data_IF_666411025612
#
_entry.id   IF_666411025612
#
_cell.length_a   1.000
_cell.length_b   1.000
_cell.length_c   1.000
_cell.angle_alpha   90.00
_cell.angle_beta   90.00
_cell.angle_gamma   90.00
#
_symmetry.space_group_name_H-M   'P 1'
#
loop_
_entity.id
_entity.type
_entity.pdbx_description
1 polymer ?
#
# COMPACT_ATOMS: atom_id res chain seq x y z
N UNK A 1 7.68 -13.32 -21.99
CA UNK A 1 5.94 -12.62 -21.56
C UNK A 1 5.98 -11.00 -21.29
N UNK A 2 5.39 -10.27 -21.92
CA UNK A 2 5.81 -8.97 -21.71
C UNK A 2 4.65 -8.42 -20.66
N UNK A 3 5.29 -7.59 -19.42
CA UNK A 3 4.54 -7.75 -18.38
C UNK A 3 4.57 -6.09 -18.97
N UNK A 4 3.36 -5.22 -18.19
CA UNK A 4 3.56 -3.79 -18.17
C UNK A 4 3.29 -3.98 -17.37
N UNK A 5 3.20 -1.97 -16.71
CA UNK A 5 2.55 -1.40 -15.73
C UNK A 5 2.05 -0.46 -15.44
N UNK A 6 1.25 0.37 -15.38
CA UNK A 6 0.12 1.53 -15.55
C UNK A 6 -0.05 1.85 -14.62
N UNK A 7 -0.34 2.86 -14.66
CA UNK A 7 -1.64 3.98 -13.70
C UNK A 7 -3.11 3.17 -13.64
N UNK A 8 -3.84 3.10 -12.32
CA UNK A 8 -5.45 2.41 -12.32
C UNK A 8 -6.02 3.77 -12.82
N UNK A 9 -7.02 3.13 -13.51
CA UNK A 9 -7.98 3.86 -14.01
C UNK A 9 -9.34 3.43 -13.45
N UNK A 10 -10.28 4.04 -13.58
CA UNK A 10 -11.72 4.21 -12.64
C UNK A 10 -12.34 2.57 -12.78
N UNK A 11 -12.12 1.67 -14.16
CA UNK A 11 -12.32 0.73 -14.30
C UNK A 11 -11.73 -0.54 -13.50
N UNK A 12 -10.45 0.29 -13.15
CA UNK A 12 -9.80 -0.74 -11.99
C UNK A 12 -10.39 -1.07 -10.84
N UNK A 13 -11.30 -0.64 -10.38
CA UNK A 13 -11.52 -0.50 -9.11
C UNK A 13 -11.79 -1.77 -8.25
N UNK A 14 -12.87 -2.07 -9.01
CA UNK A 14 -13.06 -3.80 -8.82
C UNK A 14 -12.29 -4.60 -9.03
N UNK A 15 -11.10 -4.54 -9.89
CA UNK A 15 -10.02 -5.73 -9.92
C UNK A 15 -9.13 -5.14 -8.83
N UNK A 16 -8.84 -3.85 -8.40
CA UNK A 16 -7.92 -3.48 -7.28
C UNK A 16 -8.58 -4.19 -6.02
N UNK A 17 -10.20 -3.66 -5.86
CA UNK A 17 -10.23 -4.49 -4.36
C UNK A 17 -10.47 -6.32 -4.49
N UNK A 18 -10.45 -6.64 -5.90
CA UNK A 18 -11.12 -8.22 -5.61
C UNK A 18 -9.24 -8.77 -5.58
N UNK A 19 -8.52 -7.71 -5.59
CA UNK A 19 -6.73 -8.34 -5.84
C UNK A 19 -6.32 -8.22 -4.10
N UNK A 20 -7.09 -7.29 -3.78
CA UNK A 20 -6.63 -7.31 -2.30
C UNK A 20 -7.55 -8.17 -1.20
N UNK A 21 -8.90 -8.89 -1.82
CA UNK A 21 -9.24 -9.42 -0.90
C UNK A 21 -8.83 -10.51 -1.13
N UNK A 22 -8.60 -11.05 -2.31
CA UNK A 22 -7.54 -12.17 -2.83
C UNK A 22 -6.40 -12.79 -1.65
N UNK A 23 -5.67 -11.27 -1.54
CA UNK A 23 -4.34 -11.67 -1.57
C UNK A 23 -4.19 -11.26 0.42
N UNK A 24 -5.01 -10.64 1.04
CA UNK A 24 -5.20 -9.95 2.38
C UNK A 24 -6.26 -10.84 3.54
N UNK A 25 -6.04 -11.10 4.60
CA UNK A 25 -7.09 -12.04 5.36
C UNK A 25 -7.82 -10.95 6.40
N UNK A 26 -8.21 -9.71 5.81
CA UNK A 26 -8.54 -8.60 5.86
C UNK A 26 -10.25 -8.81 6.69
N UNK A 27 -11.02 -8.09 7.36
CA UNK A 27 -11.94 -8.58 7.78
C UNK A 27 -13.26 -7.45 6.88
N UNK A 28 -13.96 -8.03 5.64
CA UNK A 28 -15.04 -7.39 4.71
C UNK A 28 -14.82 -5.75 5.12
N UNK A 29 -15.81 -5.43 6.11
CA UNK A 29 -15.95 -4.05 6.87
C UNK A 29 -14.69 -3.41 6.82
N UNK A 30 -13.61 -3.81 7.01
CA UNK A 30 -12.50 -3.03 6.80
C UNK A 30 -11.86 -3.20 5.23
N UNK A 31 -12.08 -4.25 4.79
CA UNK A 31 -12.24 -3.79 3.16
C UNK A 31 -12.73 -2.89 2.34
N UNK A 32 -14.19 -2.87 2.98
CA UNK A 32 -15.21 -1.78 2.56
C UNK A 32 -14.82 -0.35 2.67
N UNK A 33 -14.81 0.07 4.00
CA UNK A 33 -14.06 1.28 4.62
C UNK A 33 -13.12 1.41 4.01
N UNK A 34 -12.17 0.54 3.68
CA UNK A 34 -10.72 1.53 2.86
C UNK A 34 -10.77 1.48 1.81
N UNK A 35 -11.54 0.95 0.99
CA UNK A 35 -11.92 1.13 -0.62
C UNK A 35 -12.93 2.38 -1.13
N UNK A 36 -13.67 2.76 0.16
CA UNK A 36 -14.45 3.84 0.33
C UNK A 36 -14.09 4.79 0.66
N UNK A 37 -13.00 5.06 1.32
CA UNK A 37 -12.22 6.57 2.06
C UNK A 37 -11.30 6.66 1.85
N UNK A 38 -10.14 5.62 1.35
CA UNK A 38 -8.94 5.83 1.20
C UNK A 38 -8.38 5.48 -0.29
N UNK A 39 -9.09 4.74 -1.17
CA UNK A 39 -8.49 3.95 -2.20
C UNK A 39 -8.90 5.30 -3.66
N UNK A 40 -7.41 5.10 -4.64
CA UNK A 40 -7.65 6.60 -5.83
C UNK A 40 -6.85 5.94 -6.38
N UNK A 41 -8.01 6.11 -7.63
CA UNK A 41 -6.97 5.11 -9.21
C UNK A 41 -5.24 6.37 -9.21
N UNK A 42 -5.72 7.18 -9.11
CA UNK A 42 -4.33 8.33 -9.14
C UNK A 42 -3.39 7.73 -8.22
N UNK A 43 -3.46 7.00 -7.35
CA UNK A 43 -2.90 6.80 -6.55
C UNK A 43 -2.12 5.44 -6.51
N UNK A 44 -2.69 4.62 -7.29
CA UNK A 44 -2.51 2.82 -7.88
C UNK A 44 -2.10 2.60 -9.05
N UNK A 45 -1.09 1.77 -8.86
CA UNK A 45 -0.77 0.90 -9.89
C UNK A 45 -1.42 -0.42 -10.63
N UNK A 46 -1.24 -0.54 -11.81
CA UNK A 46 -2.01 -1.94 -12.26
C UNK A 46 -0.45 -2.69 -13.10
N UNK A 47 -0.25 -4.01 -12.55
CA UNK A 47 0.47 -4.90 -13.25
C UNK A 47 -0.39 -5.60 -14.62
N UNK A 48 -0.35 -5.96 -15.32
CA UNK A 48 -0.80 -6.45 -16.64
C UNK A 48 -0.04 -7.44 -17.09
N UNK A 49 -0.06 -8.51 -17.60
CA UNK A 49 1.12 -9.77 -17.61
C UNK A 49 -0.37 -10.85 -18.64
N UNK A 50 0.28 -10.85 -20.03
CA UNK A 50 -1.14 -11.15 -21.27
C UNK A 50 -1.97 -10.67 -21.44
N UNK A 51 -2.18 -9.55 -21.13
CA UNK A 51 -3.66 -8.55 -21.28
C UNK A 51 -4.29 -8.71 -20.50
N UNK A 52 -4.16 -8.91 -19.04
CA UNK A 52 -4.94 -8.93 -18.07
C UNK A 52 -4.35 -8.53 -16.99
N UNK A 53 -4.84 -7.66 -16.16
CA UNK A 53 -4.93 -7.23 -14.48
C UNK A 53 -4.47 -8.53 -13.78
N UNK A 54 -2.60 -7.91 -13.31
CA UNK A 54 -2.75 -9.53 -12.62
C UNK A 54 -1.93 -8.90 -10.88
N UNK A 55 -1.68 -7.56 -10.85
CA UNK A 55 -1.51 -7.11 -9.53
C UNK A 55 -1.14 -6.01 -9.82
N UNK A 56 -1.72 -5.35 -8.25
CA UNK A 56 -1.95 -4.28 -7.83
C UNK A 56 -0.99 -3.68 -6.79
N UNK A 57 -0.85 -1.89 -6.94
CA UNK A 57 0.10 -1.40 -5.61
C UNK A 57 -1.01 -0.17 -5.40
N UNK A 58 -0.60 0.60 -4.29
CA UNK A 58 -1.47 2.07 -4.13
C UNK A 58 0.13 2.11 -3.39
N UNK A 59 0.21 3.49 -4.06
CA UNK A 59 1.28 4.74 -3.71
C UNK A 59 0.61 6.17 -3.15
N UNK A 60 0.13 6.12 -2.02
CA UNK A 60 -0.40 6.36 -0.75
C UNK A 60 0.20 7.89 -0.81
N UNK A 61 -0.08 9.24 -1.36
CA UNK A 61 0.71 10.56 -1.11
C UNK A 61 0.52 10.81 0.93
N UNK A 62 1.92 10.95 1.32
CA UNK A 62 2.12 11.26 2.69
C UNK A 62 2.56 12.37 2.93
N UNK A 63 2.44 12.98 4.51
CA UNK A 63 3.29 13.52 4.76
C UNK A 63 3.96 13.49 6.54
N UNK A 64 5.48 13.32 6.45
CA UNK A 64 6.05 12.93 7.21
C UNK A 64 6.35 14.13 8.27
N UNK A 65 6.01 14.41 9.03
CA UNK A 65 6.86 15.69 10.13
C UNK A 65 7.74 15.11 10.98
N UNK A 66 9.14 15.53 10.84
CA UNK A 66 9.36 15.30 11.51
C UNK A 66 10.72 16.58 12.03
N UNK A 67 10.95 16.46 13.66
CA UNK A 67 11.08 18.03 14.31
C UNK A 67 10.24 19.05 13.64
N UNK A 68 10.89 20.29 12.74
CA UNK A 68 10.53 21.15 12.41
C UNK A 68 10.44 20.97 10.94
N UNK A 69 10.35 19.66 10.18
CA UNK A 69 10.64 19.87 8.97
C UNK A 69 8.95 18.79 8.56
N UNK A 70 8.65 18.72 6.96
CA UNK A 70 7.38 18.34 6.99
C UNK A 70 8.18 17.85 5.30
N UNK A 71 8.03 16.25 5.41
CA UNK A 71 8.93 15.56 4.15
C UNK A 71 7.81 14.54 3.85
N UNK A 72 7.86 15.31 2.03
CA UNK A 72 7.01 14.55 1.20
C UNK A 72 7.33 13.17 1.23
N UNK A 73 6.50 12.48 1.30
CA UNK A 73 6.81 10.56 1.23
C UNK A 73 5.68 9.94 0.68
N UNK A 74 5.79 8.69 0.18
CA UNK A 74 4.53 7.52 0.00
C UNK A 74 4.80 6.55 0.66
N UNK A 75 3.38 6.12 0.98
CA UNK A 75 2.90 4.80 1.43
C UNK A 75 2.71 3.86 0.83
N UNK A 76 3.32 3.12 0.72
CA UNK A 76 3.02 1.77 -0.47
C UNK A 76 2.22 0.83 0.83
N UNK A 77 0.94 0.77 0.05
CA UNK A 77 0.07 -0.34 0.70
C UNK A 77 -0.34 -1.33 -0.47
N UNK A 78 -1.15 -2.62 -0.14
CA UNK A 78 -2.00 -3.05 -0.70
C UNK A 78 -0.97 -4.02 -1.71
N UNK A 79 -0.14 -3.94 -1.61
CA UNK A 79 1.23 -4.81 -2.66
C UNK A 79 0.69 -6.51 -3.03
N UNK A 80 0.15 -6.47 -4.24
CA UNK A 80 -1.19 -7.92 -4.51
C UNK A 80 -0.48 -8.96 -5.73
N UNK A 81 -0.77 -9.79 -5.86
CA UNK A 81 -0.68 -10.55 -7.24
C UNK A 81 -1.45 -11.52 -7.12
N UNK A 82 -2.74 -11.48 -8.14
CA UNK A 82 -3.89 -12.73 -8.13
C UNK A 82 -2.83 -14.13 -7.90
N UNK A 83 -3.47 -14.51 -7.40
CA UNK A 83 -2.89 -16.27 -7.20
C UNK A 83 -2.24 -17.10 -8.37
N UNK A 84 -3.03 -16.59 -9.52
CA UNK A 84 -2.96 -17.57 -10.66
C UNK A 84 -1.16 -16.70 -10.96
N UNK A 85 -1.29 -15.83 -11.30
CA UNK A 85 -0.34 -14.72 -12.01
C UNK A 85 0.97 -14.86 -10.85
N UNK A 86 1.04 -15.55 -9.75
CA UNK A 86 1.99 -15.44 -8.68
C UNK A 86 3.08 -15.79 -9.41
N UNK A 87 4.88 -15.42 -9.13
CA UNK A 87 6.07 -16.02 -9.79
C UNK A 87 6.24 -15.59 -10.66
N UNK A 88 5.65 -14.47 -11.35
CA UNK A 88 5.77 -14.31 -12.78
C UNK A 88 6.77 -12.54 -13.09
N UNK A 89 7.03 -12.12 -11.58
CA UNK A 89 8.08 -11.28 -11.73
C UNK A 89 6.70 -9.98 -11.41
N UNK A 90 5.77 -9.80 -11.05
CA UNK A 90 4.92 -8.72 -11.30
C UNK A 90 5.15 -7.43 -10.02
N UNK A 91 5.19 -7.84 -8.78
CA UNK A 91 5.57 -6.92 -7.43
C UNK A 91 7.38 -6.52 -7.93
N UNK A 92 8.16 -6.97 -8.25
CA UNK A 92 9.10 -6.89 -9.27
C UNK A 92 8.68 -5.54 -10.05
N UNK A 93 8.36 -5.73 -11.18
CA UNK A 93 7.95 -4.77 -12.19
C UNK A 93 7.23 -3.53 -11.92
N UNK A 94 6.25 -3.89 -10.81
CA UNK A 94 5.69 -2.81 -9.94
C UNK A 94 6.79 -1.81 -9.29
N UNK A 95 7.28 -2.22 -8.13
CA UNK A 95 8.58 -1.44 -7.39
C UNK A 95 9.46 -0.91 -8.65
N UNK A 96 9.45 -1.54 -9.99
CA UNK A 96 11.05 -0.59 -10.41
C UNK A 96 10.14 0.35 -11.36
N UNK A 97 8.88 0.07 -11.40
CA UNK A 97 8.09 1.45 -12.10
C UNK A 97 7.65 2.29 -10.91
N UNK A 98 7.24 2.50 -9.59
CA UNK A 98 6.83 2.93 -8.78
C UNK A 98 7.80 3.65 -8.16
N UNK A 99 8.79 3.07 -7.71
CA UNK A 99 10.06 4.07 -6.95
C UNK A 99 10.65 5.23 -8.15
N UNK A 100 10.99 5.23 -9.24
CA UNK A 100 11.35 6.28 -10.59
C UNK A 100 10.46 7.60 -10.49
N UNK A 101 9.00 6.80 -10.21
CA UNK A 101 7.71 7.50 -10.61
C UNK A 101 7.50 8.59 -9.22
N UNK A 102 7.21 7.86 -8.23
CA UNK A 102 7.33 8.51 -7.06
C UNK A 102 8.63 9.68 -6.71
N UNK A 103 9.49 9.69 -6.76
CA UNK A 103 10.61 10.52 -6.61
C UNK A 103 10.66 11.55 -7.64
N UNK A 104 9.97 11.24 -9.44
CA UNK A 104 9.89 12.33 -9.81
C UNK A 104 8.67 13.17 -9.09
N UNK A 105 7.81 13.15 -8.54
CA UNK A 105 6.74 13.61 -8.14
C UNK A 105 7.10 14.22 -6.85
N UNK A 106 8.21 14.19 -6.22
CA UNK A 106 9.24 14.46 -5.13
C UNK A 106 8.78 13.98 -4.19
N UNK A 107 8.74 12.60 -4.14
CA UNK A 107 8.51 12.09 -2.53
C UNK A 107 10.45 12.10 -2.19
N UNK A 108 10.80 12.30 -1.07
CA UNK A 108 11.85 11.82 -0.63
C UNK A 108 11.91 10.81 0.08
N UNK A 109 11.12 10.01 0.16
CA UNK A 109 11.18 8.95 0.93
C UNK A 109 9.97 8.13 0.43
N UNK A 110 9.73 6.28 0.53
CA UNK A 110 8.78 5.64 0.53
C UNK A 110 9.11 4.72 1.59
N UNK A 111 8.21 4.42 2.13
CA UNK A 111 7.61 3.61 3.82
C UNK A 111 6.94 2.26 2.90
N UNK A 112 6.56 1.23 3.87
CA UNK A 112 5.69 0.47 3.64
C UNK A 112 5.36 -0.01 5.18
N UNK A 113 4.64 -1.01 5.67
CA UNK A 113 4.22 -2.17 6.70
C UNK A 113 4.65 -3.42 6.02
N UNK A 114 5.60 -4.11 6.12
CA UNK A 114 5.78 -5.67 6.06
C UNK A 114 4.81 -6.58 6.89
N UNK A 115 4.25 -7.43 6.86
CA UNK A 115 4.03 -8.66 7.33
C UNK A 115 4.72 -9.74 7.93
N UNK A 116 6.09 -9.27 6.99
CA UNK A 116 6.87 -10.66 6.83
C UNK A 116 8.51 -9.77 6.23
N UNK A 117 9.60 -9.89 7.54
CA UNK A 117 10.65 -9.00 7.75
C UNK A 117 11.49 -9.51 6.18
N UNK A 118 12.42 -8.63 6.01
CA UNK A 118 13.07 -9.23 5.10
C UNK A 118 12.40 -9.11 3.11
N UNK A 119 11.40 -8.94 2.89
CA UNK A 119 10.63 -9.50 2.29
C UNK A 119 10.62 -8.32 1.14
N UNK A 120 10.98 -6.66 1.18
CA UNK A 120 11.12 -5.54 1.04
C UNK A 120 12.68 -5.63 1.02
N UNK A 121 13.50 -5.63 1.14
CA UNK A 121 15.14 -5.76 1.33
C UNK A 121 15.67 -5.85 -0.10
N UNK A 122 15.12 -6.76 -1.38
CA UNK A 122 15.76 -6.88 -2.19
C UNK A 122 15.10 -5.76 -3.42
N UNK A 123 13.85 -4.62 -2.56
CA UNK A 123 13.62 -3.46 -3.82
C UNK A 123 14.59 -2.27 -3.13
N UNK A 124 15.11 -2.61 -2.27
CA UNK A 124 16.15 -1.06 -1.49
C UNK A 124 15.33 -0.46 -0.03
N UNK A 125 14.21 -1.67 0.26
CA UNK A 125 13.97 -1.26 2.02
C UNK A 125 14.84 -1.79 2.65
N UNK A 126 15.18 -0.53 3.93
CA UNK A 126 15.47 -1.17 5.08
C UNK A 126 14.75 -1.14 6.67
N UNK A 127 14.67 -2.26 7.31
CA UNK A 127 13.72 -2.17 8.42
C UNK A 127 13.90 -1.12 9.62
N UNK A 128 13.20 -0.08 9.41
CA UNK A 128 13.40 1.16 10.37
C UNK A 128 12.73 0.61 11.88
N UNK A 129 12.11 0.16 12.34
CA UNK A 129 11.41 -0.05 13.26
C UNK A 129 10.92 -0.41 13.33
N UNK A 130 10.30 -1.52 14.48
CA UNK A 130 9.18 -2.63 14.63
C UNK A 130 7.81 -1.84 14.69
N UNK A 131 6.50 -2.35 14.55
CA UNK A 131 5.19 -2.06 14.56
C UNK A 131 5.20 -2.78 15.94
N UNK A 132 4.41 -1.57 16.49
CA UNK A 132 4.11 -2.04 18.38
C UNK A 132 1.93 -1.89 17.51
N UNK A 133 1.79 -3.08 18.22
CA UNK A 133 0.42 -3.06 17.68
C UNK A 133 -0.04 -3.54 19.28
N UNK A 134 -1.69 -2.67 19.76
CA UNK A 134 -1.88 -2.77 20.72
C UNK A 134 -3.08 -3.30 20.49
N UNK A 135 -3.86 -4.38 21.34
CA UNK A 135 -5.20 -5.25 21.26
C UNK A 135 -5.65 -4.02 22.55
N UNK A 136 -6.99 -3.16 21.74
CA UNK A 136 -7.55 -2.66 22.31
C UNK A 136 -8.66 -3.41 22.93
N UNK A 137 -8.87 -3.67 24.10
CA UNK A 137 -10.40 -4.27 24.81
C UNK A 137 -11.16 -3.03 24.59
N UNK A 138 -12.34 -3.82 23.94
CA UNK A 138 -13.73 -2.56 23.57
C UNK A 138 -13.31 -1.41 24.73
N UNK A 139 -12.75 -0.01 24.02
CA UNK A 139 -13.11 0.74 24.74
C UNK A 139 -14.39 1.02 24.42
N UNK A 140 -15.34 1.83 25.85
CA UNK A 140 -16.85 1.33 25.50
C UNK A 140 -17.56 2.72 24.61
N UNK A 141 -18.15 3.16 24.74
CA UNK A 141 -18.88 3.97 23.70
C UNK A 141 -17.98 5.12 22.90
N UNK A 142 -17.54 5.86 23.83
CA UNK A 142 -16.61 7.23 23.45
C UNK A 142 -15.51 6.59 22.81
N UNK A 143 -15.49 7.00 21.34
CA UNK A 143 -14.32 6.85 20.32
C UNK A 143 -13.48 7.59 20.88
N UNK A 144 -12.03 7.30 20.89
CA UNK A 144 -10.59 8.10 20.93
C UNK A 144 -10.89 9.39 19.61
N UNK A 145 -10.90 10.25 20.53
CA UNK A 145 -11.53 12.09 19.55
C UNK A 145 -9.84 12.69 18.99
N UNK A 146 -8.93 12.09 20.10
CA UNK A 146 -7.44 12.27 19.49
C UNK A 146 -6.21 11.39 19.93
N UNK A 147 -5.14 11.31 18.95
CA UNK A 147 -4.04 10.82 19.94
C UNK A 147 -3.50 11.28 21.27
N UNK A 148 -4.02 12.77 21.66
CA UNK A 148 -3.69 12.95 22.86
C UNK A 148 -4.39 12.62 24.28
N UNK A 149 -5.52 11.91 23.82
CA UNK A 149 -6.64 11.05 24.66
C UNK A 149 -5.58 9.61 25.09
N UNK A 150 -4.47 9.69 24.62
CA UNK A 150 -3.54 8.12 24.65
C UNK A 150 -2.51 8.94 25.88
N UNK A 151 -2.37 8.67 27.37
CA UNK A 151 -1.38 8.70 28.37
C UNK A 151 -0.68 7.68 28.39
N UNK A 152 0.42 7.86 27.17
CA UNK A 152 1.60 7.25 27.29
C UNK A 152 2.22 7.03 28.55
#
# INVERSE_FOLDING_TARGET
MRNNVRAANAADFDFVKNCWTECFDDDERYVNWNFSENYSAANTLVAECCGESAAAMQCIPYTLSFEKADISARYISGVSTMPNFRNRGLARNLFEYALPLMRRQGAALAFLISAVDGMYEKFGFTKLCDRIMYRAESLGKNPIQSIDDINL
#
